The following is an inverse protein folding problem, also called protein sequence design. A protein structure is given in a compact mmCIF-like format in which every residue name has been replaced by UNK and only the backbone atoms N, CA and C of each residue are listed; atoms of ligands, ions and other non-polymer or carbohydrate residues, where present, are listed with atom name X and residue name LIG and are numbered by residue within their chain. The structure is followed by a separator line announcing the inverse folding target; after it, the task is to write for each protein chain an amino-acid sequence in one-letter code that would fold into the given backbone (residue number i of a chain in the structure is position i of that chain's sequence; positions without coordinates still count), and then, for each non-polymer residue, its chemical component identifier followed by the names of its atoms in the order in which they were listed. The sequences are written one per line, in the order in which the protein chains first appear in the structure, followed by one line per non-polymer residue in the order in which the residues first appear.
data_IF_482115851567
#
_entry.id   IF_482115851567
#
_cell.length_a   1.000
_cell.length_b   1.000
_cell.length_c   1.000
_cell.angle_alpha   90.00
_cell.angle_beta   90.00
_cell.angle_gamma   90.00
#
_symmetry.space_group_name_H-M   'P 1'
#
loop_
_entity.id
_entity.type
_entity.pdbx_description
1 polymer ?
#
# COMPACT_ATOMS: atom_id res chain seq x y z
N UNK A 1 -3.07 -11.10 17.32
CA UNK A 1 -3.18 -11.24 16.25
C UNK A 1 -2.04 -10.95 15.74
N UNK A 2 -1.74 -12.09 14.27
CA UNK A 2 -0.56 -11.74 13.70
C UNK A 2 -0.34 -11.59 12.28
N UNK A 3 0.98 -10.79 12.23
CA UNK A 3 0.68 -9.95 10.71
C UNK A 3 1.66 -10.89 10.03
N UNK A 4 1.71 -10.89 8.97
CA UNK A 4 2.71 -11.82 8.05
C UNK A 4 3.47 -10.38 7.45
N UNK A 5 4.04 -9.77 7.22
CA UNK A 5 4.99 -8.21 7.24
C UNK A 5 5.87 -8.75 6.91
N UNK A 6 6.62 -7.99 6.07
CA UNK A 6 7.72 -7.31 5.06
C UNK A 6 8.15 -5.69 5.29
N UNK A 7 9.17 -5.14 5.79
CA UNK A 7 8.92 -3.54 5.81
C UNK A 7 9.28 -2.69 4.49
N UNK A 8 9.61 -3.96 3.24
CA UNK A 8 9.55 -3.55 2.02
C UNK A 8 8.46 -3.40 1.13
N UNK A 9 7.22 -4.15 1.45
CA UNK A 9 5.88 -4.44 1.09
C UNK A 9 4.87 -3.32 1.61
N UNK A 10 4.62 -2.18 0.56
CA UNK A 10 4.08 -1.39 0.56
C UNK A 10 2.65 -1.96 0.94
N UNK A 11 1.81 -2.99 0.40
CA UNK A 11 0.38 -3.29 1.30
C UNK A 11 0.85 -3.46 2.59
N UNK A 12 1.66 -4.36 2.85
CA UNK A 12 2.11 -4.32 4.42
C UNK A 12 1.77 -3.20 5.30
N UNK A 13 2.56 -1.70 4.62
CA UNK A 13 3.06 -0.94 4.76
C UNK A 13 1.33 -0.15 5.35
N UNK A 14 0.36 0.38 4.67
CA UNK A 14 -0.91 0.33 4.82
C UNK A 14 -1.65 0.15 5.96
N UNK A 15 -1.39 -1.43 6.37
CA UNK A 15 -1.74 -2.08 7.08
C UNK A 15 -1.15 -1.45 8.53
N UNK A 16 0.21 -1.60 8.24
CA UNK A 16 0.85 -0.90 9.68
C UNK A 16 0.43 0.29 9.93
N UNK A 17 -0.07 2.04 9.09
CA UNK A 17 -0.41 2.49 8.92
C UNK A 17 -1.65 2.89 10.14
N UNK A 18 -2.48 1.88 9.47
CA UNK A 18 -3.70 2.32 9.86
C UNK A 18 -3.82 1.18 11.43
N UNK A 19 -3.15 0.21 12.16
CA UNK A 19 -2.73 -0.27 13.24
C UNK A 19 -1.78 1.45 13.46
N UNK A 20 -1.16 2.10 13.34
CA UNK A 20 -0.74 3.50 14.22
C UNK A 20 -1.72 4.27 14.24
N UNK A 21 -2.23 4.94 13.36
CA UNK A 21 -3.34 5.54 13.13
C UNK A 21 -4.68 5.33 14.13
N UNK A 22 -5.10 3.95 14.49
CA UNK A 22 -6.10 3.90 15.20
C UNK A 22 -5.82 3.11 16.78
N UNK A 23 -4.23 3.02 16.75
CA UNK A 23 -4.36 2.89 18.34
C UNK A 23 -3.72 1.29 18.31
N UNK A 24 -3.55 0.27 17.38
CA UNK A 24 -3.92 -0.64 17.29
C UNK A 24 -2.92 -1.84 17.51
N UNK A 25 -1.47 -1.08 17.31
CA UNK A 25 -0.01 -2.04 17.04
C UNK A 25 0.05 -2.97 18.35
N UNK A 26 -0.40 -2.69 19.63
CA UNK A 26 -0.01 -3.82 20.76
C UNK A 26 -1.45 -5.08 20.47
N UNK A 27 -2.06 -4.88 19.95
CA UNK A 27 -2.71 -6.19 19.55
C UNK A 27 -2.25 -6.93 18.50
N UNK A 28 -1.59 -6.44 17.72
CA UNK A 28 -0.39 -7.45 16.42
C UNK A 28 1.02 -7.77 16.85
N UNK A 29 1.46 -8.98 16.76
CA UNK A 29 2.81 -9.16 16.57
C UNK A 29 3.10 -9.09 15.47
N UNK A 30 4.43 -9.24 14.80
CA UNK A 30 4.70 -9.11 13.24
C UNK A 30 5.54 -10.43 12.79
N UNK A 31 4.87 -10.81 12.28
CA UNK A 31 5.47 -12.05 11.47
C UNK A 31 6.17 -11.97 10.10
N UNK A 32 8.13 -11.46 10.98
CA UNK A 32 8.81 -11.13 9.58
C UNK A 32 8.68 -12.26 8.59
N UNK A 33 8.01 -11.90 7.09
CA UNK A 33 8.27 -13.06 6.08
C UNK A 33 9.16 -12.46 5.34
N UNK A 34 9.92 -12.98 4.23
CA UNK A 34 10.58 -12.91 3.48
C UNK A 34 10.07 -13.80 2.13
N UNK A 35 9.59 -13.40 0.76
CA UNK A 35 9.67 -14.24 0.15
C UNK A 35 9.50 -13.17 -1.49
N UNK A 36 9.06 -13.67 -2.73
CA UNK A 36 9.26 -13.31 -4.01
C UNK A 36 8.07 -14.33 -4.85
N UNK A 37 7.76 -13.73 -5.91
CA UNK A 37 7.11 -14.86 -6.43
C UNK A 37 8.31 -16.14 -7.46
N UNK A 38 9.40 -16.26 -6.95
CA UNK A 38 10.42 -17.55 -7.76
C UNK A 38 11.00 -17.85 -6.07
N UNK A 39 10.48 -17.37 -5.21
CA UNK A 39 11.10 -18.06 -3.64
C UNK A 39 9.57 -17.60 -2.76
N UNK A 40 9.29 -19.07 -2.86
CA UNK A 40 7.92 -18.92 -1.86
C UNK A 40 7.98 -19.27 -0.51
N UNK A 41 7.35 -18.76 -0.17
CA UNK A 41 7.36 -19.39 1.80
C UNK A 41 5.88 -19.77 2.28
N UNK A 42 6.90 -21.43 2.47
CA UNK A 42 5.81 -22.61 3.07
C UNK A 42 4.88 -22.30 4.10
N UNK A 43 5.42 -21.48 5.11
CA UNK A 43 5.03 -20.95 6.39
C UNK A 43 3.71 -20.25 6.01
N UNK A 44 3.68 -19.05 5.18
CA UNK A 44 2.73 -18.06 4.96
C UNK A 44 2.26 -18.96 3.85
N UNK A 45 2.29 -20.07 3.13
CA UNK A 45 1.00 -20.04 2.04
C UNK A 45 0.60 -21.60 2.88
N UNK A 46 0.76 -21.57 3.95
CA UNK A 46 -0.25 -22.49 5.05
C UNK A 46 -1.33 -21.42 5.77
N UNK A 47 -1.50 -20.40 5.73
CA UNK A 47 -1.97 -19.62 6.01
C UNK A 47 -2.49 -18.43 4.99
N UNK A 48 -2.11 -17.80 4.14
CA UNK A 48 -2.35 -17.70 2.73
C UNK A 48 -2.24 -18.40 1.37
N UNK A 49 -3.20 -19.55 0.72
CA UNK A 49 -2.62 -19.91 -0.48
C UNK A 49 -2.17 -19.00 -1.38
N UNK A 50 -2.62 -17.87 -1.85
CA UNK A 50 -2.23 -16.42 -2.52
C UNK A 50 -0.72 -16.60 -2.48
N UNK A 51 0.16 -17.00 -1.41
CA UNK A 51 1.19 -16.94 -0.93
C UNK A 51 1.78 -14.92 -1.02
N UNK A 52 1.21 -14.07 -0.56
CA UNK A 52 1.06 -12.57 -0.69
C UNK A 52 0.85 -12.38 0.30
N UNK A 53 2.06 -11.30 0.91
CA UNK A 53 1.54 -10.29 2.39
C UNK A 53 0.83 -9.01 1.55
N UNK A 54 0.11 -8.42 2.85
CA UNK A 54 -0.14 -9.10 4.28
C UNK A 54 -0.85 -9.91 4.35
N UNK A 55 -0.65 -10.91 5.16
CA UNK A 55 -1.86 -11.60 5.86
C UNK A 55 -2.04 -11.83 7.09
N UNK A 56 -3.09 -11.38 7.53
CA UNK A 56 -3.29 -10.76 9.41
C UNK A 56 -4.18 -12.50 9.94
N UNK A 57 -3.87 -13.35 10.74
CA UNK A 57 -4.47 -14.72 11.57
C UNK A 57 -5.13 -14.06 12.92
N UNK A 58 -6.05 -13.94 12.66
CA UNK A 58 -7.31 -13.86 14.06
C UNK A 58 -6.71 -14.53 14.84
N UNK A 59 -7.40 -14.16 16.60
CA UNK A 59 -6.80 -15.16 17.86
C UNK A 59 -7.56 -16.17 17.80
N UNK A 60 -8.39 -16.00 16.47
CA UNK A 60 -9.22 -17.56 16.70
C UNK A 60 -8.81 -18.32 15.53
N UNK A 61 -7.61 -18.30 15.26
CA UNK A 61 -6.49 -19.05 14.15
C UNK A 61 -7.16 -18.17 12.67
N UNK A 62 -8.28 -17.91 12.21
CA UNK A 62 -8.98 -17.78 11.07
C UNK A 62 -7.50 -16.65 10.24
N UNK A 63 -7.73 -17.11 9.20
CA UNK A 63 -6.80 -16.00 8.62
C UNK A 63 -7.53 -15.10 7.38
N UNK A 64 -6.93 -13.58 7.59
CA UNK A 64 -7.74 -13.27 6.26
C UNK A 64 -6.36 -12.38 5.54
N UNK A 65 -7.12 -11.75 4.24
CA UNK A 65 -6.38 -11.18 2.97
C UNK A 65 -7.16 -10.66 2.12
N UNK A 66 -6.85 -10.04 1.17
CA UNK A 66 -5.87 -8.94 1.36
C UNK A 66 -5.57 -8.20 1.82
N UNK A 67 -5.07 -6.97 1.84
CA UNK A 67 -4.66 -5.78 2.36
C UNK A 67 -5.86 -4.99 2.77
N UNK A 68 -6.92 -4.94 1.75
CA UNK A 68 -7.84 -4.47 2.01
C UNK A 68 -8.83 -4.96 2.86
N UNK A 69 -9.02 -6.38 2.50
CA UNK A 69 -10.10 -7.28 3.63
C UNK A 69 -9.03 -6.94 5.21
N UNK A 70 -7.81 -7.14 5.41
CA UNK A 70 -7.51 -6.75 6.74
C UNK A 70 -7.83 -4.60 7.04
N UNK A 71 -7.44 -4.11 5.95
CA UNK A 71 -7.96 -2.63 6.31
C UNK A 71 -9.37 -2.81 6.82
N UNK A 72 -10.27 -3.13 6.17
CA UNK A 72 -11.86 -3.25 6.56
C UNK A 72 -12.01 -3.27 7.86
N UNK A 73 -11.31 -5.06 8.00
CA UNK A 73 -11.53 -5.33 9.27
C UNK A 73 -11.11 -4.55 10.39
N UNK A 74 -9.80 -4.04 10.34
CA UNK A 74 -9.16 -3.63 11.69
C UNK A 74 -9.92 -1.92 11.97
N UNK A 75 -10.51 -1.87 10.91
CA UNK A 75 -10.99 0.02 10.86
C UNK A 75 -12.70 -0.07 11.43
N UNK A 76 -12.61 -1.46 11.75
CA UNK A 76 -14.20 -2.06 12.86
C UNK A 76 -13.25 -2.50 14.30
N UNK A 77 -12.41 -2.62 14.06
CA UNK A 77 -11.92 -2.95 15.88
C UNK A 77 -11.60 -1.93 16.88
N UNK A 78 -11.77 -0.89 16.08
CA UNK A 78 -11.70 0.44 17.22
C UNK A 78 -12.90 1.38 17.09
N UNK A 79 -13.33 2.27 18.41
CA UNK A 79 -13.96 3.13 18.27
C UNK A 79 -14.17 4.37 18.15
N UNK A 80 -13.19 4.60 17.77
CA UNK A 80 -12.64 6.42 16.74
C UNK A 80 -13.67 6.23 15.61
N UNK A 81 -13.10 7.53 14.81
CA UNK A 81 -13.91 7.75 13.33
C UNK A 81 -13.02 6.96 12.27
N UNK A 82 -13.78 6.08 11.98
CA UNK A 82 -13.72 5.23 10.56
C UNK A 82 -13.08 6.12 9.68
N UNK A 83 -11.62 5.50 9.23
CA UNK A 83 -11.03 5.59 8.22
C UNK A 83 -11.32 5.19 6.91
N UNK A 84 -12.60 4.49 7.01
CA UNK A 84 -13.32 3.86 5.97
C UNK A 84 -14.76 4.63 5.95
N UNK A 85 -15.08 5.34 5.29
CA UNK A 85 -17.13 5.41 5.52
C UNK A 85 -17.62 4.20 5.26
N UNK A 86 -18.56 4.38 6.39
CA UNK A 86 -19.94 2.85 6.28
C UNK A 86 -20.59 2.46 5.36
N UNK A 87 -20.63 4.04 4.79
CA UNK A 87 -22.46 4.64 4.05
C UNK A 87 -21.69 5.02 2.98
N UNK A 88 -22.91 5.15 2.07
CA UNK A 88 -23.05 6.35 0.94
C UNK A 88 -22.04 6.52 0.09
N UNK A 89 -22.34 7.98 -0.65
CA UNK A 89 -21.60 7.84 -2.04
C UNK A 89 -19.78 8.20 -1.58
N UNK A 90 -19.71 8.70 -0.23
CA UNK A 90 -18.34 8.79 0.20
C UNK A 90 -17.91 7.37 0.38
N UNK A 91 -18.04 6.41 0.91
CA UNK A 91 -17.49 5.14 1.05
C UNK A 91 -16.74 4.87 0.04
N UNK A 92 -17.77 4.71 -1.44
CA UNK A 92 -17.55 4.30 -2.55
C UNK A 92 -16.23 5.56 -3.70
N UNK A 93 -16.26 6.86 -3.14
CA UNK A 93 -15.45 7.69 -3.84
C UNK A 93 -13.85 7.51 -2.71
N UNK A 94 -13.72 7.18 -1.50
CA UNK A 94 -12.66 6.58 -0.75
C UNK A 94 -11.82 5.57 -1.23
N UNK A 95 -12.96 4.59 -1.29
CA UNK A 95 -12.32 3.30 -1.72
C UNK A 95 -11.76 3.27 -3.33
N UNK A 96 -12.45 3.87 -3.78
CA UNK A 96 -12.09 4.05 -5.64
C UNK A 96 -10.89 4.34 -5.58
N UNK A 97 -10.27 5.70 -4.81
CA UNK A 97 -9.05 6.33 -4.63
C UNK A 97 -8.19 5.21 -4.61
N UNK A 98 -8.55 4.31 -3.21
CA UNK A 98 -7.82 3.70 -2.46
C UNK A 98 -7.13 2.73 -3.54
N UNK A 99 -8.32 2.25 -4.31
CA UNK A 99 -8.16 1.32 -5.50
C UNK A 99 -7.10 1.58 -6.32
N UNK A 100 -7.08 2.69 -7.20
CA UNK A 100 -6.53 3.33 -7.94
C UNK A 100 -4.90 3.53 -7.42
N UNK A 101 -5.03 3.98 -5.97
CA UNK A 101 -3.61 3.51 -5.44
C UNK A 101 -3.06 2.37 -5.57
N UNK A 102 -3.62 1.07 -4.84
CA UNK A 102 -3.37 -0.20 -5.07
C UNK A 102 -3.35 -0.48 -6.51
N UNK A 103 -3.84 -0.29 -7.52
CA UNK A 103 -3.77 -0.83 -9.03
C UNK A 103 -1.85 0.40 -9.54
N UNK A 104 -1.79 1.33 -8.95
CA UNK A 104 -0.08 2.03 -9.17
C UNK A 104 0.34 1.17 -8.30
N UNK A 105 0.63 0.63 -7.38
CA UNK A 105 1.36 -0.32 -6.25
C UNK A 105 1.53 -1.51 -7.07
N UNK A 106 0.73 -1.87 -7.93
CA UNK A 106 0.43 -3.57 -8.29
C UNK A 106 1.46 -3.41 -9.57
N UNK A 107 1.42 -2.10 -10.73
CA UNK A 107 2.29 -1.94 -11.56
C UNK A 107 3.79 -1.41 -10.94
N UNK A 108 3.75 -1.39 -9.91
CA UNK A 108 5.61 -0.48 -9.48
C UNK A 108 5.90 -2.05 -8.95
N UNK A 109 5.41 -2.99 -8.32
CA UNK A 109 5.84 -4.17 -7.66
C UNK A 109 5.98 -5.14 -9.22
N UNK A 110 5.02 -5.02 -9.99
CA UNK A 110 5.30 -5.37 -11.34
C UNK A 110 6.53 -5.42 -12.14
N UNK A 111 6.60 -4.06 -12.29
CA UNK A 111 8.15 -3.61 -12.84
C UNK A 111 9.12 -3.85 -11.92
N UNK A 112 9.34 -4.02 -10.52
CA UNK A 112 10.40 -4.36 -9.65
C UNK A 112 10.65 -5.70 -10.01
N UNK A 113 9.09 -6.33 -10.42
CA UNK A 113 9.79 -8.27 -10.51
C UNK A 113 10.42 -8.24 -11.81
N UNK A 114 9.95 -7.71 -12.66
CA UNK A 114 10.69 -7.99 -13.67
C UNK A 114 12.07 -7.30 -14.08
N UNK A 115 12.35 -6.26 -13.53
CA UNK A 115 13.68 -5.46 -13.45
C UNK A 115 14.63 -6.09 -12.32
N UNK A 116 14.11 -6.47 -10.83
CA UNK A 116 14.87 -7.22 -10.25
C UNK A 116 14.93 -8.58 -9.62
N UNK A 117 14.30 -9.76 -10.29
CA UNK A 117 14.23 -11.07 -10.13
C UNK A 117 14.67 -12.00 -11.82
N UNK A 118 13.72 -11.45 -12.68
CA UNK A 118 13.47 -11.70 -13.84
C UNK A 118 14.99 -11.38 -14.61
N UNK A 119 15.78 -12.33 -15.29
CA UNK A 119 17.36 -12.31 -16.37
C UNK A 119 16.78 -11.57 -17.06
N UNK A 120 17.86 -10.72 -17.55
CA UNK A 120 17.37 -9.52 -17.82
C UNK A 120 17.26 -9.86 -19.70
N UNK A 121 17.56 -10.86 -20.18
CA UNK A 121 17.34 -11.38 -21.52
C UNK A 121 16.03 -11.72 -21.48
N UNK A 122 15.32 -11.84 -20.94
CA UNK A 122 13.69 -11.98 -20.26
C UNK A 122 12.74 -10.89 -20.24
N UNK A 123 13.75 -9.79 -20.30
CA UNK A 123 12.51 -8.53 -19.89
C UNK A 123 11.81 -7.96 -21.32
N UNK A 124 10.62 -7.64 -21.05
CA UNK A 124 9.63 -7.06 -22.02
C UNK A 124 9.41 -5.85 -21.65
N UNK A 125 10.39 -5.54 -22.48
CA UNK A 125 10.08 -3.71 -22.97
C UNK A 125 8.61 -3.19 -22.74
N UNK A 126 8.06 -3.63 -23.38
CA UNK A 126 6.31 -2.86 -24.13
C UNK A 126 5.69 -3.48 -22.82
N UNK A 127 6.02 -4.56 -21.81
CA UNK A 127 5.32 -5.07 -20.61
C UNK A 127 5.63 -3.62 -19.33
N UNK A 128 6.94 -3.14 -19.36
CA UNK A 128 7.46 -2.53 -18.63
C UNK A 128 6.71 -1.30 -18.62
N UNK A 129 6.85 -0.49 -19.95
CA UNK A 129 6.20 0.90 -20.53
C UNK A 129 4.56 0.85 -20.26
N UNK A 130 4.19 -0.29 -20.09
CA UNK A 130 2.67 -0.22 -20.17
C UNK A 130 2.18 0.23 -18.20
N UNK A 131 3.39 -0.61 -17.61
CA UNK A 131 3.05 -0.78 -16.42
C UNK A 131 3.87 0.73 -15.78
N UNK A 132 4.47 1.34 -16.72
CA UNK A 132 5.16 2.83 -16.19
C UNK A 132 4.03 3.36 -16.44
N UNK A 133 3.34 3.55 -17.70
CA UNK A 133 1.97 4.21 -18.20
C UNK A 133 0.71 4.34 -16.89
N UNK A 134 0.48 3.16 -16.64
CA UNK A 134 -0.42 2.75 -15.96
C UNK A 134 -0.13 3.71 -13.94
N UNK A 135 1.06 3.94 -13.66
CA UNK A 135 1.71 4.67 -12.73
C UNK A 135 1.17 5.80 -13.28
N UNK A 136 1.74 6.74 -14.30
CA UNK A 136 1.58 7.68 -14.87
C UNK A 136 0.21 8.59 -15.30
N UNK A 137 -0.62 7.51 -15.39
CA UNK A 137 -1.94 8.25 -15.55
C UNK A 137 -3.02 8.16 -13.40
N UNK A 138 -2.38 7.11 -13.27
CA UNK A 138 -2.77 7.59 -11.85
C UNK A 138 -2.32 8.30 -11.28
N UNK A 139 -1.03 8.59 -11.36
CA UNK A 139 -0.37 9.69 -10.66
C UNK A 139 -0.76 11.57 -11.10
N UNK A 140 -1.45 11.09 -12.08
CA UNK A 140 -1.74 12.64 -13.21
C UNK A 140 -3.18 12.53 -12.40
N UNK A 141 -4.38 11.61 -12.41
CA UNK A 141 -5.34 11.89 -11.84
C UNK A 141 -5.22 12.37 -10.53
N UNK A 142 -4.09 12.16 -9.62
CA UNK A 142 -4.24 12.48 -8.06
C UNK A 142 -3.85 13.45 -8.17
N UNK A 143 -2.70 14.42 -9.24
CA UNK A 143 -2.72 15.50 -9.18
C UNK A 143 -3.63 16.51 -9.37
N UNK A 144 -4.93 15.97 -10.74
CA UNK A 144 -5.67 17.02 -10.96
C UNK A 144 -6.98 17.20 -10.24
N UNK A 145 -7.22 15.66 -9.81
CA UNK A 145 -9.08 15.20 -9.67
C UNK A 145 -9.05 15.12 -8.33
N UNK A 146 -8.31 14.24 -7.74
CA UNK A 146 -8.00 13.62 -6.41
C UNK A 146 -7.17 14.30 -5.06
N UNK A 147 -6.43 15.70 -5.32
CA UNK A 147 -5.89 16.20 -4.48
C UNK A 147 -6.72 16.97 -3.02
N UNK A 148 -7.12 17.56 -3.78
CA UNK A 148 -8.38 18.68 -3.22
C UNK A 148 -9.12 17.70 -1.67
N UNK A 149 -9.69 16.50 -2.28
CA UNK A 149 -10.32 15.14 -1.76
C UNK A 149 -9.08 14.78 -0.60
N UNK A 150 -8.18 14.39 -1.24
CA UNK A 150 -7.42 13.89 -0.46
C UNK A 150 -6.46 14.52 0.92
N UNK A 151 -6.80 16.23 0.70
CA UNK A 151 -6.38 17.16 1.55
C UNK A 151 -7.55 17.08 2.77
N UNK A 152 -8.75 16.54 2.57
CA UNK A 152 -9.44 16.70 3.15
C UNK A 152 -9.65 15.80 5.26
N UNK A 153 -9.19 14.19 4.82
CA UNK A 153 -9.13 13.58 5.64
C UNK A 153 -7.53 12.79 5.82
N UNK A 154 -7.03 12.04 6.77
CA UNK A 154 -6.25 11.11 6.56
C UNK A 154 -6.92 10.03 6.86
N UNK A 155 -7.48 9.62 5.68
CA UNK A 155 -8.70 8.04 5.53
C UNK A 155 -7.78 7.13 4.76
N UNK A 156 -8.69 5.87 4.35
CA UNK A 156 -7.98 4.79 3.85
C UNK A 156 -7.61 5.49 2.57
N UNK A 157 -8.10 6.34 2.24
CA UNK A 157 -8.38 6.61 0.28
C UNK A 157 -6.15 7.33 0.53
N UNK A 158 -6.02 8.68 1.52
CA UNK A 158 -5.03 9.07 2.17
C UNK A 158 -4.00 7.86 2.20
N UNK A 159 -3.97 7.06 3.27
CA UNK A 159 -2.89 6.61 3.67
C UNK A 159 -2.57 5.58 2.43
N UNK A 160 -3.60 4.77 1.44
CA UNK A 160 -3.07 3.76 0.28
C UNK A 160 -2.07 5.00 -0.67
N UNK A 161 -2.62 6.28 -1.08
CA UNK A 161 -1.87 7.38 -2.03
C UNK A 161 -0.50 7.29 -1.42
N UNK A 162 -0.57 7.74 -0.33
CA UNK A 162 1.01 8.43 0.46
C UNK A 162 2.06 6.83 0.84
N UNK A 163 1.61 5.73 0.66
CA UNK A 163 2.07 4.89 0.55
C UNK A 163 2.50 4.39 -0.44
N UNK A 164 1.79 4.74 -1.35
CA UNK A 164 2.17 4.74 -3.07
C UNK A 164 2.96 5.33 -3.65
N UNK A 165 2.73 6.35 -2.93
CA UNK A 165 4.27 7.45 -3.46
C UNK A 165 5.27 6.98 -2.83
N UNK A 166 5.27 6.86 -1.37
CA UNK A 166 6.50 6.67 -0.72
C UNK A 166 7.14 5.27 -1.22
N UNK A 167 6.18 4.47 -1.75
CA UNK A 167 6.86 3.07 -2.76
C UNK A 167 7.98 3.39 -4.01
N UNK A 168 6.90 4.53 -4.46
CA UNK A 168 8.02 5.15 -5.68
C UNK A 168 9.00 5.27 -5.51
N UNK A 169 9.09 6.56 -4.46
CA UNK A 169 10.56 7.03 -3.91
C UNK A 169 11.73 5.80 -3.70
N UNK A 170 10.59 4.49 -2.81
CA UNK A 170 11.81 3.15 -2.37
C UNK A 170 12.28 2.98 -4.06
N UNK A 171 11.89 2.54 -4.86
CA UNK A 171 12.17 1.23 -5.79
C UNK A 171 12.17 1.88 -7.07
N UNK A 172 11.86 3.11 -7.37
CA UNK A 172 11.65 3.87 -8.98
C UNK A 172 11.82 5.13 -8.80
N UNK A 173 13.09 5.64 -7.74
CA UNK A 173 13.36 6.70 -7.74
C UNK A 173 13.25 8.13 -9.15
N UNK A 174 14.05 7.07 -9.88
CA UNK A 174 14.37 7.75 -11.13
C UNK A 174 13.16 8.48 -12.39
N UNK A 175 11.87 7.78 -11.40
CA UNK A 175 10.70 8.42 -12.22
C UNK A 175 10.15 10.08 -11.80
N UNK A 176 11.01 10.33 -10.43
CA UNK A 176 11.28 12.17 -10.14
C UNK A 176 9.80 12.44 -10.89
N UNK A 177 9.03 11.58 -9.51
CA UNK A 177 7.38 12.06 -10.13
C UNK A 177 7.29 13.62 -9.58
N UNK A 178 7.75 13.58 -8.36
CA UNK A 178 7.63 15.05 -7.65
C UNK A 178 7.72 16.42 -8.79
N UNK A 179 8.53 16.43 -9.44
CA UNK A 179 8.92 17.18 -10.68
C UNK A 179 7.85 17.74 -11.62
N UNK A 180 6.49 16.34 -11.65
CA UNK A 180 5.60 16.35 -12.88
C UNK A 180 4.54 16.87 -11.90
N UNK A 181 4.46 16.68 -11.04
CA UNK A 181 3.29 16.57 -10.18
C UNK A 181 3.03 17.23 -8.43
N UNK A 182 3.48 18.62 -8.93
CA UNK A 182 3.67 19.64 -7.32
C UNK A 182 2.93 19.75 -6.63
N UNK A 183 1.48 19.39 -6.70
CA UNK A 183 0.62 19.71 -5.84
C UNK A 183 0.67 17.97 -4.66
N UNK A 184 0.80 16.88 -5.38
CA UNK A 184 0.89 15.76 -4.88
C UNK A 184 2.03 16.04 -3.99
N UNK A 185 3.22 16.49 -4.64
CA UNK A 185 4.17 16.29 -3.94
C UNK A 185 4.30 17.54 -2.61
N UNK A 186 3.61 18.32 -2.54
CA UNK A 186 3.63 19.23 -1.17
C UNK A 186 2.41 18.59 -0.60
N UNK A 187 1.35 18.12 -0.99
CA UNK A 187 0.33 17.31 0.17
C UNK A 187 1.42 16.23 0.73
N UNK A 188 1.98 15.12 -0.07
CA UNK A 188 2.88 13.86 0.36
C UNK A 188 3.94 14.62 1.23
N UNK A 189 4.62 15.48 1.34
CA UNK A 189 5.32 16.06 1.92
C UNK A 189 4.69 16.03 3.52
N UNK A 190 3.94 17.16 3.51
CA UNK A 190 2.89 17.20 4.46
C UNK A 190 3.00 15.90 5.31
N UNK A 191 2.14 14.84 4.83
CA UNK A 191 1.19 13.81 5.08
C UNK A 191 2.38 12.79 5.47
N UNK A 192 3.65 13.13 4.96
CA UNK A 192 4.81 12.08 5.76
C UNK A 192 5.63 12.55 6.88
N UNK A 193 5.15 13.52 7.27
CA UNK A 193 5.05 13.82 8.42
C UNK A 193 4.98 13.43 9.57
N UNK A 194 3.73 12.87 9.38
CA UNK A 194 2.86 12.08 10.50
C UNK A 194 3.82 11.17 11.38
N UNK A 195 3.28 10.33 12.26
CA UNK A 195 4.68 9.21 13.55
C UNK A 195 3.88 8.09 12.73
N UNK A 196 2.95 7.70 11.90
CA UNK A 196 2.26 6.55 11.48
C UNK A 196 3.39 6.12 10.22
N UNK A 197 3.49 7.78 9.41
CA UNK A 197 4.13 7.74 8.04
C UNK A 197 5.67 7.27 8.29
N UNK A 198 6.09 8.53 9.28
CA UNK A 198 7.45 8.30 9.85
C UNK A 198 8.08 6.43 10.54
N UNK A 199 7.13 6.48 11.19
CA UNK A 199 7.59 5.32 12.06
C UNK A 199 7.93 3.78 11.14
N UNK A 200 6.71 3.33 9.91
CA UNK A 200 6.62 2.97 9.10
C UNK A 200 7.49 3.21 7.34
N UNK A 201 8.44 3.81 7.26
CA UNK A 201 9.02 4.39 6.67
C UNK A 201 10.04 2.89 5.88
N UNK A 202 9.99 2.65 4.55
CA UNK A 202 11.04 1.27 4.45
C UNK A 202 12.00 1.43 4.88
N UNK A 203 13.00 -0.16 4.66
CA UNK A 203 14.25 0.05 5.32
C UNK A 203 15.20 0.62 3.76
N UNK A 204 16.24 1.78 3.88
CA UNK A 204 16.82 2.07 3.50
C UNK A 204 18.02 1.10 3.06
#
# INVERSE_FOLDING_TARGET
MTLYFNAASPFARKVMVMLHETAQLDRVELQTTVLTPVSPSAELNEDNPAGKLPALRLADGNVIHDSRVILDYLDHQHVGLPLIPREGSGRWRRLTLASLADALLDAAVLIRYETALRPQEKHWDQWLDNQQQKIERSLHYFESDAITELSTCFDVASISVAVALGYLDFRQPDLKWRSTYPRLAAWYLDVSQRPSMIATQPPV
#
